data_IF_990980945146
#
_entry.id   IF_990980945146
#
_cell.length_a   1.000
_cell.length_b   1.000
_cell.length_c   1.000
_cell.angle_alpha   90.00
_cell.angle_beta   90.00
_cell.angle_gamma   90.00
#
_symmetry.space_group_name_H-M   'P 1'
#
loop_
_entity.id
_entity.type
_entity.pdbx_description
1 polymer ?
#
# COMPACT_ATOMS: atom_id res chain seq x y z
N UNK A 1 -15.69 16.40 16.68
CA UNK A 1 -14.50 16.65 17.29
C UNK A 1 -13.26 16.19 17.77
N UNK A 2 -11.98 17.13 17.74
CA UNK A 2 -10.77 15.77 17.83
C UNK A 2 -10.68 15.19 18.82
N UNK A 3 -9.92 13.94 18.96
CA UNK A 3 -9.79 13.52 20.17
C UNK A 3 -8.78 14.23 21.31
N UNK A 4 -7.98 14.73 20.37
CA UNK A 4 -6.96 16.04 21.35
C UNK A 4 -7.59 16.89 22.49
N UNK A 5 -8.95 17.41 21.89
CA UNK A 5 -9.56 18.26 22.46
C UNK A 5 -10.39 17.00 23.99
N UNK A 6 -10.60 16.03 23.05
CA UNK A 6 -11.30 15.44 24.30
C UNK A 6 -10.66 14.75 25.36
N UNK A 7 -9.79 14.57 24.44
CA UNK A 7 -8.02 14.27 26.05
C UNK A 7 -7.50 15.28 26.51
N UNK A 8 -8.30 16.55 26.43
CA UNK A 8 -7.57 17.35 27.51
C UNK A 8 -8.71 17.52 28.36
N UNK A 9 -9.74 17.13 28.13
CA UNK A 9 -10.85 17.32 29.45
C UNK A 9 -10.60 16.47 30.54
N UNK A 10 -10.81 16.91 31.74
CA UNK A 10 -11.32 15.68 32.55
C UNK A 10 -11.58 14.36 32.49
N UNK A 11 -11.13 13.48 32.81
CA UNK A 11 -11.72 11.94 32.68
C UNK A 11 -12.91 11.63 33.31
N UNK A 12 -14.28 12.91 33.73
CA UNK A 12 -15.36 12.62 34.17
C UNK A 12 -16.06 13.56 32.79
N UNK A 13 -15.26 14.27 32.20
CA UNK A 13 -16.16 15.41 31.03
C UNK A 13 -15.95 14.56 29.79
N UNK A 14 -15.45 13.74 29.53
CA UNK A 14 -15.04 12.78 28.49
C UNK A 14 -16.49 12.38 27.70
N UNK A 15 -16.52 12.35 26.84
CA UNK A 15 -17.25 11.35 26.27
C UNK A 15 -17.24 10.20 26.24
N UNK A 16 -18.41 9.27 26.61
CA UNK A 16 -18.22 7.93 26.53
C UNK A 16 -17.02 7.11 25.80
N UNK A 17 -17.18 7.56 24.10
CA UNK A 17 -16.69 6.55 22.96
C UNK A 17 -15.15 6.98 23.66
N UNK A 18 -14.54 8.58 24.15
CA UNK A 18 -13.12 8.58 24.23
C UNK A 18 -12.75 7.68 24.85
N UNK A 19 -12.94 7.00 26.37
CA UNK A 19 -12.70 6.40 27.13
C UNK A 19 -12.71 5.07 26.68
N UNK A 20 -13.33 4.30 26.10
CA UNK A 20 -13.05 3.09 25.13
C UNK A 20 -11.98 3.02 24.14
N UNK A 21 -12.01 4.22 22.98
CA UNK A 21 -10.77 4.84 22.07
C UNK A 21 -9.64 4.47 23.23
N UNK A 22 -9.26 5.25 24.11
CA UNK A 22 -8.37 5.61 24.75
C UNK A 22 -7.84 3.86 25.39
N UNK A 23 -9.07 3.19 26.08
CA UNK A 23 -8.40 2.07 26.62
C UNK A 23 -8.37 1.35 25.23
N UNK A 24 -8.76 1.25 24.15
CA UNK A 24 -8.14 0.24 22.66
C UNK A 24 -6.80 0.57 22.70
N UNK A 25 -6.38 1.75 22.61
CA UNK A 25 -5.07 2.35 22.30
C UNK A 25 -4.19 1.90 23.61
N UNK A 26 -4.62 2.25 24.76
CA UNK A 26 -3.57 1.97 26.04
C UNK A 26 -2.99 0.63 26.21
N UNK A 27 -4.15 -0.51 25.88
CA UNK A 27 -3.90 -2.03 25.63
C UNK A 27 -2.51 -1.93 24.92
N UNK A 28 -2.22 -0.77 24.43
CA UNK A 28 -0.63 -0.79 23.60
C UNK A 28 0.52 -0.86 24.39
N UNK A 29 1.29 -2.07 24.37
CA UNK A 29 2.59 -2.27 25.29
C UNK A 29 3.35 -0.93 24.76
N UNK A 30 4.48 -0.76 25.27
CA UNK A 30 5.21 0.46 25.26
C UNK A 30 6.23 0.45 23.91
N UNK A 31 6.28 -0.63 23.24
CA UNK A 31 6.74 -0.82 21.86
C UNK A 31 6.12 -0.17 20.93
N UNK A 32 5.13 0.29 21.32
CA UNK A 32 4.10 0.64 20.18
C UNK A 32 3.01 -0.53 19.44
N UNK A 33 2.83 -1.36 19.96
CA UNK A 33 1.99 -2.88 19.28
C UNK A 33 0.78 -2.01 19.72
N UNK A 34 -0.33 -2.13 18.87
CA UNK A 34 -1.74 -2.24 19.41
C UNK A 34 -2.64 -3.30 18.76
N UNK A 35 -2.71 -4.36 19.77
CA UNK A 35 -3.34 -5.30 18.88
C UNK A 35 -2.34 -6.21 18.47
N UNK A 36 -2.60 -6.58 17.16
CA UNK A 36 -1.80 -7.45 16.00
C UNK A 36 -1.24 -6.18 15.02
N UNK A 37 -1.68 -5.45 15.37
CA UNK A 37 -0.79 -3.89 14.57
C UNK A 37 -0.15 -3.00 15.16
N UNK A 38 0.56 -2.22 14.58
CA UNK A 38 1.55 -1.11 15.46
C UNK A 38 1.26 0.23 14.75
N UNK A 39 0.93 0.95 16.00
CA UNK A 39 0.51 2.61 15.42
C UNK A 39 1.97 3.52 15.49
N UNK A 40 3.04 2.82 15.98
CA UNK A 40 4.37 3.32 14.88
C UNK A 40 4.68 2.71 13.35
N UNK A 41 5.03 3.56 12.33
CA UNK A 41 5.69 3.08 11.58
C UNK A 41 6.99 2.70 11.68
N UNK A 42 7.09 2.00 10.79
CA UNK A 42 8.96 1.88 11.06
C UNK A 42 9.60 2.36 9.69
N UNK A 43 8.86 3.16 8.90
CA UNK A 43 9.43 4.51 7.93
C UNK A 43 7.99 5.34 7.86
N UNK A 44 7.87 6.89 8.73
CA UNK A 44 7.02 7.38 8.52
C UNK A 44 6.94 8.57 7.39
N UNK A 45 8.40 8.81 7.13
CA UNK A 45 8.55 9.74 5.54
C UNK A 45 8.29 8.59 4.13
N UNK A 46 8.59 7.68 4.13
CA UNK A 46 8.16 6.63 3.45
C UNK A 46 6.63 6.92 3.00
N UNK A 47 5.74 6.89 3.89
CA UNK A 47 4.51 7.05 4.27
C UNK A 47 4.16 8.68 3.92
N UNK A 48 4.83 9.41 4.19
CA UNK A 48 4.02 10.98 3.91
C UNK A 48 4.63 11.01 2.32
N UNK A 49 5.51 10.85 2.19
CA UNK A 49 6.35 10.66 0.33
C UNK A 49 5.23 10.16 -0.51
N UNK A 50 4.23 8.95 0.11
CA UNK A 50 3.23 8.83 -0.81
C UNK A 50 2.20 8.99 -0.68
N UNK A 51 1.78 9.89 0.43
CA UNK A 51 0.33 10.56 0.52
C UNK A 51 0.30 11.70 0.14
N UNK A 52 1.56 12.31 0.14
CA UNK A 52 1.79 13.68 -0.76
C UNK A 52 1.63 13.32 -2.34
N UNK A 53 2.09 12.27 -2.71
CA UNK A 53 1.61 12.08 -4.35
C UNK A 53 0.47 11.87 -4.54
N UNK A 54 -0.26 11.13 -3.79
CA UNK A 54 -1.63 10.50 -3.46
C UNK A 54 -2.69 12.15 -3.71
N UNK A 55 -1.84 12.77 -2.95
CA UNK A 55 -3.05 14.21 -2.87
C UNK A 55 -2.50 14.97 -3.97
N UNK A 56 -1.29 14.94 -4.92
CA UNK A 56 -0.67 15.30 -5.84
C UNK A 56 -1.92 14.73 -7.35
N UNK A 57 -2.13 14.00 -6.99
CA UNK A 57 -2.76 12.91 -8.30
C UNK A 57 -1.59 12.20 -8.64
N UNK A 58 -0.48 12.29 -8.69
CA UNK A 58 0.74 11.93 -9.07
C UNK A 58 0.89 10.54 -8.99
N UNK A 59 -0.19 9.37 -9.30
CA UNK A 59 0.16 7.79 -9.36
C UNK A 59 1.13 7.69 -10.21
N UNK A 60 1.30 7.67 -11.13
CA UNK A 60 2.62 7.75 -12.16
C UNK A 60 3.58 7.67 -11.58
N UNK A 61 4.07 7.94 -10.54
CA UNK A 61 5.31 7.66 -9.72
C UNK A 61 5.48 6.59 -9.55
N UNK A 62 4.47 5.57 -9.24
CA UNK A 62 4.48 3.94 -9.12
C UNK A 62 4.18 3.09 -10.63
N UNK A 63 4.21 3.79 -11.25
CA UNK A 63 4.02 3.18 -12.94
C UNK A 63 4.60 3.41 -13.79
N UNK A 64 5.57 2.49 -14.58
CA UNK A 64 6.87 2.59 -15.40
C UNK A 64 6.53 2.66 -16.92
N UNK A 65 5.08 3.19 -17.45
CA UNK A 65 4.46 3.12 -18.64
C UNK A 65 3.77 4.61 -18.43
N UNK A 66 3.49 5.08 -18.68
CA UNK A 66 3.02 6.65 -18.76
C UNK A 66 2.34 6.67 -20.00
N UNK A 67 3.07 5.79 -21.55
CA UNK A 67 2.34 5.69 -22.35
C UNK A 67 1.16 5.09 -22.97
N UNK A 68 0.43 4.15 -22.25
CA UNK A 68 0.03 3.31 -22.10
C UNK A 68 -1.13 4.20 -21.80
N UNK A 69 -1.19 5.09 -21.14
CA UNK A 69 -2.19 5.94 -20.49
C UNK A 69 -2.67 6.84 -21.11
N UNK A 70 -1.85 7.53 -22.17
CA UNK A 70 -2.08 8.44 -23.04
C UNK A 70 -2.36 8.18 -24.15
N UNK A 71 -2.11 7.03 -24.78
CA UNK A 71 -2.47 6.51 -25.48
C UNK A 71 -4.31 6.09 -25.68
N UNK A 72 -4.57 5.48 -24.47
CA UNK A 72 -5.90 5.61 -23.93
C UNK A 72 -6.62 6.84 -24.14
N UNK A 73 -6.30 8.05 -23.42
CA UNK A 73 -6.54 9.19 -23.16
C UNK A 73 -6.58 9.97 -24.33
N UNK A 74 -5.85 9.69 -25.40
CA UNK A 74 -6.11 10.25 -26.67
C UNK A 74 -7.38 9.58 -27.13
N UNK A 75 -7.23 8.39 -27.45
CA UNK A 75 -8.03 7.64 -28.32
C UNK A 75 -10.05 7.92 -27.70
N UNK A 76 -9.59 8.22 -25.94
CA UNK A 76 -10.92 8.10 -26.21
C UNK A 76 -11.73 9.63 -26.04
N UNK A 77 -10.65 10.91 -26.22
CA UNK A 77 -11.12 12.02 -26.73
C UNK A 77 -11.54 12.15 -28.09
N UNK A 78 -11.24 11.73 -28.91
CA UNK A 78 -11.14 11.15 -29.87
C UNK A 78 -12.59 10.50 -30.18
N UNK A 79 -13.01 9.63 -29.33
CA UNK A 79 -13.68 8.98 -29.62
C UNK A 79 -15.55 9.42 -29.72
N UNK A 80 -16.24 9.23 -30.90
CA UNK A 80 -17.48 9.79 -31.09
C UNK A 80 -18.14 9.42 -30.05
N UNK A 81 -18.55 7.99 -29.55
CA UNK A 81 -19.30 7.90 -28.78
C UNK A 81 -19.06 8.51 -27.20
N UNK A 82 -17.88 8.79 -26.63
CA UNK A 82 -18.08 9.08 -25.61
C UNK A 82 -18.51 10.67 -25.65
N UNK A 83 -18.19 11.64 -26.72
CA UNK A 83 -18.90 12.81 -27.10
C UNK A 83 -20.64 13.33 -26.91
N UNK A 84 -20.81 11.70 -27.63
CA UNK A 84 -22.37 11.72 -27.85
C UNK A 84 -23.01 11.50 -27.01
N UNK A 85 -22.60 10.09 -25.95
CA UNK A 85 -22.94 9.87 -24.57
C UNK A 85 -22.99 11.22 -23.65
N UNK A 86 -21.89 11.92 -23.75
CA UNK A 86 -21.81 13.07 -22.74
C UNK A 86 -22.70 14.08 -22.82
N UNK A 87 -22.86 14.55 -24.62
CA UNK A 87 -23.85 15.69 -24.39
C UNK A 87 -25.22 15.13 -24.05
N UNK A 88 -25.98 13.76 -24.05
CA UNK A 88 -26.59 13.49 -23.82
C UNK A 88 -27.31 13.19 -22.53
N UNK A 89 -26.31 13.33 -21.78
CA UNK A 89 -25.80 13.52 -20.03
C UNK A 89 -26.33 15.06 -19.89
N UNK A 90 -25.56 15.87 -20.67
CA UNK A 90 -25.99 17.15 -20.44
C UNK A 90 -26.70 17.59 -21.02
N UNK A 91 -27.75 16.99 -21.87
CA UNK A 91 -28.88 17.29 -22.13
C UNK A 91 -30.07 17.04 -21.36
N UNK A 92 -29.82 15.76 -20.78
CA UNK A 92 -30.99 15.30 -19.73
C UNK A 92 -31.13 15.85 -18.32
N UNK A 93 -29.57 16.52 -18.27
CA UNK A 93 -29.16 16.71 -16.81
C UNK A 93 -28.32 17.97 -16.63
N UNK A 94 -28.99 19.10 -16.92
CA UNK A 94 -28.13 20.28 -17.13
C UNK A 94 -27.35 20.90 -15.87
N UNK A 95 -28.23 21.02 -14.62
CA UNK A 95 -27.87 21.28 -13.59
C UNK A 95 -26.92 20.72 -12.85
N UNK A 96 -27.43 19.11 -12.83
CA UNK A 96 -26.40 17.88 -12.51
C UNK A 96 -24.61 18.51 -13.07
N UNK A 97 -24.74 18.16 -14.31
CA UNK A 97 -23.73 18.46 -15.51
C UNK A 97 -22.95 19.49 -15.12
N UNK A 98 -23.71 20.26 -14.80
CA UNK A 98 -22.81 21.95 -15.10
C UNK A 98 -21.99 22.19 -13.20
N UNK A 99 -22.42 21.11 -12.54
CA UNK A 99 -21.42 21.09 -11.32
C UNK A 99 -20.09 21.44 -11.05
N UNK A 100 -20.13 22.94 -10.37
CA UNK A 100 -18.06 23.30 -10.38
C UNK A 100 -17.31 21.89 -10.20
N UNK A 101 -16.67 21.66 -10.28
CA UNK A 101 -15.31 20.97 -9.69
C UNK A 101 -15.62 19.56 -10.46
N UNK A 102 -14.98 18.43 -10.16
CA UNK A 102 -14.81 17.04 -10.61
C UNK A 102 -16.12 16.41 -10.20
N UNK A 103 -16.89 16.48 -10.83
CA UNK A 103 -17.94 14.75 -11.23
C UNK A 103 -17.09 13.82 -11.07
N UNK A 104 -17.60 13.32 -9.49
CA UNK A 104 -17.10 12.15 -9.23
C UNK A 104 -18.10 10.83 -9.90
N UNK A 105 -17.63 9.74 -9.96
CA UNK A 105 -18.17 8.50 -9.99
C UNK A 105 -18.41 7.37 -8.87
N UNK A 106 -19.52 7.03 -8.54
CA UNK A 106 -19.47 6.49 -6.80
C UNK A 106 -18.67 5.36 -7.43
N UNK A 107 -17.54 5.49 -6.76
CA UNK A 107 -16.69 3.72 -6.52
C UNK A 107 -17.61 2.36 -5.81
N UNK A 108 -17.56 1.39 -6.47
CA UNK A 108 -17.78 0.20 -6.11
C UNK A 108 -17.14 0.03 -4.51
N UNK A 109 -17.93 -0.10 -3.72
CA UNK A 109 -17.05 -0.37 -2.35
C UNK A 109 -16.60 -1.97 -2.60
N UNK A 110 -15.44 -1.60 -2.08
CA UNK A 110 -14.35 -2.96 -1.65
C UNK A 110 -14.62 -4.29 -0.73
N UNK A 111 -14.51 -5.25 -1.24
CA UNK A 111 -14.86 -6.37 -0.15
C UNK A 111 -16.51 -6.21 0.65
N UNK A 112 -16.96 -7.15 1.48
CA UNK A 112 -18.01 -7.42 2.14
C UNK A 112 -18.39 -5.67 2.89
N UNK A 113 -18.04 -4.87 2.57
CA UNK A 113 -18.57 -3.72 2.89
C UNK A 113 -20.29 -3.63 2.21
N UNK A 114 -20.92 -3.53 3.52
CA UNK A 114 -22.62 -3.79 3.26
C UNK A 114 -22.70 -2.58 2.45
N UNK A 115 -23.92 -2.96 0.99
CA UNK A 115 -24.21 -2.58 0.05
C UNK A 115 -25.33 -1.15 0.63
N UNK A 116 -25.35 -0.09 -0.08
CA UNK A 116 -26.56 0.21 0.10
C UNK A 116 -27.65 -0.14 -1.39
N UNK A 117 -28.74 0.15 -1.61
CA UNK A 117 -29.76 -0.72 -2.62
C UNK A 117 -29.55 -0.70 -3.70
N UNK A 118 -27.73 0.04 -4.20
CA UNK A 118 -27.37 0.04 -5.82
C UNK A 118 -27.67 1.55 -6.64
N UNK A 119 -28.00 1.44 -7.57
CA UNK A 119 -28.45 2.37 -8.71
C UNK A 119 -30.43 2.81 -7.58
N UNK A 120 -30.11 3.85 -7.12
CA UNK A 120 -31.72 4.31 -6.82
C UNK A 120 -32.01 5.61 -8.15
N UNK A 121 -33.16 5.41 -8.08
CA UNK A 121 -33.95 6.09 -9.01
C UNK A 121 -34.87 7.34 -8.46
N UNK A 122 -35.05 7.37 -7.05
CA UNK A 122 -35.71 7.94 -6.45
C UNK A 122 -36.44 9.54 -6.31
N UNK A 123 -34.89 10.15 -6.82
CA UNK A 123 -34.91 11.68 -7.58
C UNK A 123 -33.73 11.82 -8.58
N UNK A 124 -34.44 12.98 -9.14
CA UNK A 124 -32.86 13.12 -10.55
C UNK A 124 -31.94 13.00 -10.12
N UNK A 125 -31.44 13.43 -9.17
CA UNK A 125 -29.34 13.50 -8.72
C UNK A 125 -29.60 12.32 -8.53
N UNK A 126 -29.88 11.19 -8.18
CA UNK A 126 -30.03 9.81 -7.84
C UNK A 126 -29.80 9.24 -9.37
N UNK A 127 -30.94 9.42 -10.21
CA UNK A 127 -31.26 8.83 -11.39
C UNK A 127 -29.80 9.65 -12.21
N UNK A 128 -29.43 10.95 -12.43
CA UNK A 128 -28.11 11.30 -13.38
C UNK A 128 -27.23 10.96 -12.18
N UNK A 129 -26.78 10.46 -11.00
CA UNK A 129 -25.64 8.95 -11.04
C UNK A 129 -25.33 8.35 -11.53
N UNK A 130 -26.69 7.55 -10.97
CA UNK A 130 -26.43 5.82 -11.91
C UNK A 130 -26.36 6.34 -13.41
N UNK A 131 -26.71 7.21 -13.93
CA UNK A 131 -26.05 6.95 -15.83
C UNK A 131 -25.03 7.70 -15.50
N UNK A 132 -24.40 8.65 -14.85
CA UNK A 132 -23.17 9.51 -14.82
C UNK A 132 -22.43 8.02 -14.09
N UNK A 133 -22.66 7.50 -13.36
CA UNK A 133 -22.07 6.20 -12.76
C UNK A 133 -21.39 5.07 -13.92
N UNK A 134 -22.51 4.70 -15.18
CA UNK A 134 -22.61 3.83 -16.10
C UNK A 134 -21.35 4.31 -17.40
N UNK A 135 -21.95 5.70 -17.35
CA UNK A 135 -20.79 6.45 -18.35
C UNK A 135 -19.55 6.44 -17.64
N UNK A 136 -19.36 6.69 -16.69
CA UNK A 136 -18.21 6.54 -16.21
C UNK A 136 -17.09 5.21 -15.76
N UNK A 137 -18.18 3.89 -16.26
CA UNK A 137 -17.50 2.67 -16.11
C UNK A 137 -17.58 2.18 -18.03
N UNK A 138 -18.36 2.66 -18.58
CA UNK A 138 -18.11 2.22 -20.42
C UNK A 138 -17.13 3.00 -20.76
N UNK A 139 -16.50 3.94 -19.98
CA UNK A 139 -15.01 4.98 -20.61
C UNK A 139 -14.05 4.69 -19.67
N UNK A 140 -14.20 4.04 -18.40
CA UNK A 140 -13.01 3.71 -17.45
C UNK A 140 -12.59 5.27 -17.16
N UNK A 141 -13.54 5.94 -16.74
CA UNK A 141 -13.50 7.43 -16.16
C UNK A 141 -13.51 7.05 -14.20
N UNK A 142 -12.38 8.07 -13.73
CA UNK A 142 -12.60 8.40 -12.44
C UNK A 142 -13.77 9.19 -12.43
N UNK A 143 -13.93 10.20 -13.49
CA UNK A 143 -14.85 11.29 -13.24
C UNK A 143 -14.83 12.23 -14.52
N UNK A 144 -15.60 13.41 -14.31
CA UNK A 144 -15.34 14.85 -15.31
C UNK A 144 -15.30 15.76 -14.92
N UNK A 145 -14.19 16.65 -15.38
CA UNK A 145 -14.08 17.97 -14.71
C UNK A 145 -13.76 18.95 -16.11
N UNK A 146 -15.31 19.64 -15.68
CA UNK A 146 -15.30 20.95 -16.69
C UNK A 146 -15.58 20.36 -18.43
N UNK A 147 -16.72 19.44 -18.25
CA UNK A 147 -16.43 18.26 -19.38
C UNK A 147 -15.22 17.73 -20.10
N UNK A 148 -14.36 17.70 -19.43
CA UNK A 148 -13.41 16.83 -19.41
C UNK A 148 -13.10 15.57 -18.94
N UNK A 149 -12.99 14.46 -19.71
CA UNK A 149 -12.85 13.31 -19.21
C UNK A 149 -11.36 13.17 -17.99
N UNK A 150 -11.63 12.49 -17.05
CA UNK A 150 -10.29 12.35 -16.20
C UNK A 150 -10.66 10.40 -16.29
N UNK A 151 -9.24 9.66 -17.01
CA UNK A 151 -9.67 8.59 -16.82
C UNK A 151 -8.90 8.08 -15.72
N UNK A 152 -9.56 6.84 -15.09
CA UNK A 152 -8.83 6.17 -14.07
C UNK A 152 -7.29 5.95 -14.27
N UNK A 153 -6.91 6.16 -13.24
CA UNK A 153 -5.33 5.69 -13.17
C UNK A 153 -5.09 4.47 -12.42
N UNK A 154 -4.31 3.78 -12.86
CA UNK A 154 -3.26 2.44 -11.54
C UNK A 154 -3.55 3.57 -10.92
N UNK A 155 -3.64 2.78 -9.44
CA UNK A 155 -2.94 3.51 -8.14
C UNK A 155 -2.25 2.61 -7.25
N UNK A 156 -1.80 3.21 -6.36
CA UNK A 156 -0.73 2.34 -5.05
C UNK A 156 -1.54 2.94 -3.67
N UNK A 157 -1.92 2.78 -3.13
CA UNK A 157 -2.48 3.27 -1.78
C UNK A 157 -1.99 2.91 -0.84
N UNK A 158 -1.73 3.41 0.67
CA UNK A 158 -1.75 2.89 1.67
C UNK A 158 -2.62 3.01 2.40
N UNK A 159 -3.02 1.77 2.78
CA UNK A 159 -4.51 1.81 3.36
C UNK A 159 -4.05 1.35 5.02
N UNK A 160 -4.76 1.73 6.26
CA UNK A 160 -5.08 1.06 7.09
C UNK A 160 -4.69 -0.61 7.41
N UNK A 161 -4.92 -1.05 6.42
CA UNK A 161 -5.39 -2.43 6.39
C UNK A 161 -4.14 -3.27 5.08
N UNK A 162 -3.43 -2.13 4.55
CA UNK A 162 -2.31 -3.22 3.90
C UNK A 162 -2.49 -1.63 2.61
N UNK A 163 -1.18 -2.26 2.12
CA UNK A 163 -0.99 -1.65 0.52
C UNK A 163 -1.52 -2.28 -0.70
N UNK A 164 -2.99 -1.46 -1.22
CA UNK A 164 -3.72 -1.85 -2.43
C UNK A 164 -3.27 -1.23 -3.90
N UNK A 165 -3.18 -2.31 -4.53
CA UNK A 165 -3.19 -2.37 -6.15
C UNK A 165 -3.86 -1.62 -6.91
N UNK A 166 -4.50 -0.74 -7.25
CA UNK A 166 -5.80 -0.69 -8.14
C UNK A 166 -5.37 -0.69 -9.93
N UNK A 167 -5.65 -1.54 -10.74
CA UNK A 167 -5.23 -1.67 -12.02
C UNK A 167 -6.53 -1.32 -12.86
N UNK A 168 -6.91 -0.22 -13.85
CA UNK A 168 -8.10 0.02 -14.46
C UNK A 168 -7.71 -1.32 -15.89
N UNK A 169 -9.19 -1.86 -16.40
CA UNK A 169 -9.97 -2.70 -16.93
C UNK A 169 -9.23 -2.18 -18.48
N UNK A 170 -8.74 -1.41 -18.70
CA UNK A 170 -8.63 -1.05 -19.98
C UNK A 170 -7.03 -0.89 -20.53
N UNK A 171 -6.29 -1.61 -19.37
CA UNK A 171 -4.89 -1.55 -19.34
C UNK A 171 -4.60 -3.00 -19.32
N UNK A 172 -3.83 -3.55 -20.40
CA UNK A 172 -2.94 -5.11 -19.88
C UNK A 172 -1.62 -4.83 -19.56
N UNK A 173 -2.18 -5.35 -18.15
CA UNK A 173 -1.17 -5.02 -16.59
C UNK A 173 -0.03 -6.16 -16.76
N UNK A 174 1.19 -6.16 -17.20
CA UNK A 174 2.62 -7.02 -16.29
C UNK A 174 3.64 -6.46 -15.09
N UNK A 175 2.66 -7.19 -14.07
CA UNK A 175 3.32 -6.48 -12.51
C UNK A 175 5.01 -5.76 -12.73
N UNK A 176 5.77 -6.87 -13.24
CA UNK A 176 6.59 -6.78 -12.92
C UNK A 176 7.50 -5.15 -14.04
N UNK A 177 6.96 -5.53 -15.23
CA UNK A 177 6.86 -4.20 -16.05
C UNK A 177 6.31 -2.59 -16.35
N UNK A 178 5.40 -2.90 -15.78
CA UNK A 178 4.31 -1.73 -15.58
C UNK A 178 4.79 -0.91 -14.35
N UNK A 179 4.68 -1.23 -13.00
CA UNK A 179 4.55 -1.36 -11.56
C UNK A 179 6.39 -1.03 -11.17
N UNK A 180 6.62 0.01 -10.31
CA UNK A 180 7.54 0.50 -9.42
C UNK A 180 7.26 -0.24 -8.03
N UNK A 181 8.16 -1.96 -8.40
CA UNK A 181 7.56 -3.22 -7.20
C UNK A 181 8.75 -2.56 -6.65
N UNK A 182 9.90 -2.00 -6.95
CA UNK A 182 10.67 -1.16 -5.77
C UNK A 182 10.67 -0.16 -4.47
N UNK A 183 9.17 0.71 -5.01
CA UNK A 183 8.37 1.78 -4.73
C UNK A 183 7.62 1.27 -3.43
N UNK A 184 6.90 0.32 -4.70
CA UNK A 184 5.76 -0.41 -3.52
C UNK A 184 5.85 -1.15 -2.66
N UNK A 185 7.17 -2.08 -2.52
CA UNK A 185 7.81 -2.78 -1.47
C UNK A 185 8.31 -1.88 -0.31
N UNK A 186 8.49 -0.95 -0.94
CA UNK A 186 9.33 -0.11 0.34
C UNK A 186 7.92 0.87 1.36
N UNK A 187 7.32 1.35 0.59
CA UNK A 187 5.78 1.56 1.34
C UNK A 187 4.92 0.30 1.60
N UNK A 188 5.42 -0.73 1.11
CA UNK A 188 4.60 -1.79 2.56
C UNK A 188 5.03 -1.87 3.73
N UNK A 189 6.52 -1.97 3.37
CA UNK A 189 7.44 -2.17 4.76
C UNK A 189 7.74 -1.05 5.64
N UNK A 190 6.89 0.15 5.03
CA UNK A 190 7.21 1.03 5.88
C UNK A 190 6.06 0.66 6.97
N UNK A 191 5.52 -0.29 7.02
CA UNK A 191 4.56 -0.49 8.23
C UNK A 191 4.83 -1.77 9.16
N UNK A 192 6.09 -1.75 9.05
CA UNK A 192 6.83 -2.61 10.06
C UNK A 192 6.45 -4.53 9.52
N UNK A 193 5.87 -4.59 8.81
CA UNK A 193 5.22 -5.71 7.93
C UNK A 193 6.85 -6.68 7.97
N UNK A 194 6.56 -7.67 8.88
CA UNK A 194 8.08 -8.95 9.11
C UNK A 194 7.72 -9.88 8.23
N UNK A 195 8.31 -10.19 7.27
CA UNK A 195 7.99 -11.67 6.57
C UNK A 195 7.33 -12.87 7.26
N UNK A 196 6.49 -13.18 6.10
CA UNK A 196 5.56 -14.36 6.98
C UNK A 196 5.98 -15.99 6.04
N UNK A 197 5.82 -16.59 7.06
CA UNK A 197 5.80 -18.11 7.03
C UNK A 197 6.35 -18.89 7.60
N UNK A 198 5.56 -20.52 8.09
CA UNK A 198 6.85 -21.45 8.34
C UNK A 198 7.87 -21.83 7.88
N UNK A 199 7.91 -21.65 6.55
CA UNK A 199 9.41 -22.32 5.73
C UNK A 199 10.13 -21.14 6.58
N UNK A 200 10.17 -19.79 6.24
CA UNK A 200 11.14 -18.65 7.26
C UNK A 200 11.25 -18.43 8.30
N UNK A 201 10.73 -19.10 8.82
CA UNK A 201 10.64 -19.54 10.15
C UNK A 201 11.47 -20.39 11.04
N UNK A 202 11.74 -21.80 9.94
CA UNK A 202 12.49 -22.83 9.91
C UNK A 202 13.87 -22.77 9.27
N UNK A 203 14.08 -21.71 8.27
CA UNK A 203 14.97 -21.27 7.92
C UNK A 203 15.26 -20.09 8.67
N UNK A 204 14.79 -19.18 9.30
CA UNK A 204 15.85 -18.22 10.54
C UNK A 204 16.38 -18.73 11.75
N UNK A 205 15.47 -19.86 12.10
CA UNK A 205 16.03 -20.59 13.46
C UNK A 205 16.63 -21.21 12.67
N UNK A 206 16.90 -21.85 11.63
CA UNK A 206 17.79 -22.59 11.12
C UNK A 206 19.88 -21.57 11.40
N UNK A 207 18.88 -20.55 10.74
CA UNK A 207 20.08 -19.71 10.35
C UNK A 207 20.57 -18.79 12.03
N UNK A 208 20.13 -18.58 12.49
CA UNK A 208 19.99 -17.95 14.22
C UNK A 208 20.96 -19.41 14.74
N UNK A 209 20.84 -20.81 15.22
CA UNK A 209 21.54 -21.63 15.38
C UNK A 209 22.90 -21.96 14.25
N UNK A 210 23.21 -21.62 13.10
CA UNK A 210 24.06 -21.56 12.29
C UNK A 210 25.28 -20.44 12.92
N UNK A 211 24.60 -19.12 12.95
CA UNK A 211 25.16 -18.37 13.82
C UNK A 211 26.02 -18.35 15.35
N UNK A 212 24.62 -18.75 16.37
CA UNK A 212 25.23 -19.21 17.44
C UNK A 212 26.31 -20.26 17.35
N UNK A 213 26.47 -21.42 16.46
CA UNK A 213 27.45 -22.49 16.10
C UNK A 213 28.94 -21.82 15.45
N UNK A 214 28.84 -20.71 14.77
CA UNK A 214 29.92 -20.25 14.13
C UNK A 214 30.69 -18.98 15.15
N UNK A 215 29.72 -18.31 15.41
CA UNK A 215 30.16 -17.86 17.29
C UNK A 215 31.20 -18.19 18.12
N UNK A 216 30.60 -19.94 18.43
CA UNK A 216 31.21 -20.56 19.64
C UNK A 216 32.43 -21.01 19.09
N UNK A 217 32.45 -21.21 17.69
CA UNK A 217 33.90 -21.77 17.14
C UNK A 217 34.93 -20.82 16.76
N UNK A 218 33.78 -19.15 16.58
CA UNK A 218 34.99 -18.62 16.71
C UNK A 218 35.94 -17.78 18.01
N UNK A 219 34.83 -17.94 19.04
CA UNK A 219 35.49 -17.79 20.79
C UNK A 219 36.77 -18.79 20.50
N UNK A 220 35.92 -20.54 20.38
CA UNK A 220 37.36 -21.30 20.68
C UNK A 220 38.58 -21.09 19.71
N UNK A 221 38.41 -20.18 18.47
CA UNK A 221 39.56 -20.09 17.61
C UNK A 221 40.25 -19.15 18.10
N UNK A 222 39.48 -18.20 18.55
CA UNK A 222 40.52 -16.83 19.24
C UNK A 222 41.09 -17.50 20.30
N UNK A 223 40.35 -18.49 21.44
CA UNK A 223 41.05 -18.65 22.65
C UNK A 223 42.50 -19.72 21.87
N UNK A 224 42.43 -20.16 20.71
CA UNK A 224 43.43 -21.23 20.39
C UNK A 224 44.54 -20.21 19.65
N UNK A 225 44.64 -18.74 19.75
CA UNK A 225 45.08 -17.85 18.71
C UNK A 225 45.20 -18.32 17.26
N UNK A 226 44.53 -18.63 16.90
CA UNK A 226 44.83 -19.01 15.29
C UNK A 226 43.74 -17.61 14.98
N UNK A 227 44.38 -17.35 13.64
CA UNK A 227 43.84 -16.07 12.84
C UNK A 227 44.03 -16.71 11.78
N UNK A 228 44.13 -15.52 10.33
CA UNK A 228 43.94 -15.59 9.07
C UNK A 228 43.04 -16.66 8.45
N UNK A 229 43.28 -17.71 7.55
CA UNK A 229 42.80 -18.66 6.84
C UNK A 229 42.58 -19.69 8.12
N UNK A 230 43.49 -19.91 8.71
CA UNK A 230 43.79 -21.46 9.92
C UNK A 230 42.28 -20.79 11.02
N UNK A 231 41.96 -19.26 11.19
CA UNK A 231 40.70 -19.40 12.28
C UNK A 231 39.64 -19.49 11.63
N UNK A 232 39.31 -19.34 9.96
CA UNK A 232 38.50 -19.57 9.43
C UNK A 232 38.20 -21.12 8.97
N UNK A 233 39.11 -22.01 8.69
CA UNK A 233 38.88 -23.70 8.23
C UNK A 233 38.79 -24.07 9.84
N UNK A 234 39.19 -23.36 10.97
CA UNK A 234 38.65 -24.20 12.15
C UNK A 234 37.00 -23.74 12.47
N UNK A 235 36.90 -22.66 12.55
CA UNK A 235 35.34 -22.29 12.51
C UNK A 235 34.42 -23.32 11.34
N UNK A 236 34.98 -23.62 9.84
CA UNK A 236 34.18 -24.10 9.28
C UNK A 236 34.05 -25.76 9.82
N UNK A 237 35.04 -26.24 9.95
CA UNK A 237 35.37 -27.43 10.69
C UNK A 237 34.32 -27.65 12.24
N UNK A 238 34.37 -26.81 13.30
CA UNK A 238 33.64 -26.99 14.15
C UNK A 238 32.16 -26.33 14.31
N UNK A 239 31.54 -25.48 13.41
CA UNK A 239 30.72 -25.31 13.21
C UNK A 239 29.79 -26.26 12.20
N UNK A 240 29.96 -27.11 11.47
CA UNK A 240 29.64 -28.07 10.30
C UNK A 240 29.63 -27.78 9.22
N UNK A 241 29.49 -26.38 9.07
CA UNK A 241 29.39 -25.28 7.50
C UNK A 241 30.66 -25.80 6.75
N UNK A 242 30.66 -26.27 5.60
CA UNK A 242 31.27 -26.21 4.60
C UNK A 242 31.84 -25.57 3.65
N UNK A 243 32.91 -24.71 3.75
CA UNK A 243 33.23 -23.65 2.85
C UNK A 243 34.09 -24.23 1.93
N UNK A 244 33.61 -24.79 0.62
CA UNK A 244 34.62 -24.98 -0.27
C UNK A 244 35.84 -24.04 -1.20
N UNK A 245 36.74 -23.94 -0.04
CA UNK A 245 37.49 -22.66 -0.27
C UNK A 245 37.20 -21.11 -0.16
N UNK A 246 35.86 -20.82 0.16
CA UNK A 246 35.03 -19.59 0.06
C UNK A 246 34.37 -19.54 1.39
N UNK A 247 35.14 -18.55 2.22
CA UNK A 247 34.95 -17.99 3.99
C UNK A 247 33.71 -17.26 3.66
N UNK A 248 33.19 -16.35 2.59
CA UNK A 248 32.41 -15.49 2.56
C UNK A 248 31.50 -15.57 3.37
N UNK A 249 30.90 -16.56 3.48
CA UNK A 249 29.57 -17.23 4.13
C UNK A 249 30.08 -17.06 5.57
N UNK A 250 30.93 -17.91 5.99
CA UNK A 250 31.41 -17.47 7.26
C UNK A 250 31.49 -16.89 7.92
N UNK A 251 32.21 -15.36 6.80
CA UNK A 251 32.58 -13.99 7.52
C UNK A 251 31.17 -13.55 7.78
N UNK A 252 30.32 -13.32 6.79
CA UNK A 252 29.17 -12.74 6.82
C UNK A 252 28.13 -13.41 8.11
N UNK A 253 28.44 -14.44 8.60
CA UNK A 253 27.84 -15.35 9.83
C UNK A 253 28.55 -15.07 10.86
N UNK A 254 29.70 -14.60 10.92
CA UNK A 254 30.86 -14.37 12.68
C UNK A 254 30.83 -12.76 12.74
N UNK A 255 30.36 -12.01 11.76
CA UNK A 255 29.33 -10.55 11.97
C UNK A 255 28.17 -10.52 12.69
#
# INVERSE_FOLDING_TARGET
MHLQAQLKLPAAKRQPGTQLLVSLLLDASTDGACGLNRLELADAEVVRASERLIGEGRFEDYIKLPEKFAEYDTRLREHRGFKHDWECLCQQYPAQAAATGILHRRLIPERNWERGPGAEFTNEDQCFQAAFDLFCWKYYLWGVKDGAPLLLKPSVVFTPFGTQIFIPGYMSFDARRDLDFRRINALHKARGVTRQGPAFSAGRIETVEKKKRVKAAKKQAIQKGLKGEARYDYISQKSGIRTQGDHRSLRRLAE
#
